data_IF_017317739155
#
_entry.id   IF_017317739155
#
_cell.length_a   1.000
_cell.length_b   1.000
_cell.length_c   1.000
_cell.angle_alpha   90.00
_cell.angle_beta   90.00
_cell.angle_gamma   90.00
#
_symmetry.space_group_name_H-M   'P 1'
#
loop_
_entity.id
_entity.type
_entity.pdbx_description
1 polymer ?
#
# COMPACT_ATOMS: atom_id res chain seq x y z
N UNK A 1 -8.92 17.14 12.09
CA UNK A 1 -8.62 16.04 11.45
C UNK A 1 -8.89 14.73 11.08
N UNK A 2 -9.58 14.32 9.95
CA UNK A 2 -9.97 12.82 10.10
C UNK A 2 -8.27 11.78 9.33
N UNK A 3 -8.21 10.73 10.25
CA UNK A 3 -6.99 9.57 10.04
C UNK A 3 -7.67 8.20 9.09
N UNK A 4 -7.26 8.03 8.26
CA UNK A 4 -7.70 6.76 7.23
C UNK A 4 -6.22 6.24 7.19
N UNK A 5 -6.85 4.93 7.35
CA UNK A 5 -6.14 3.69 6.55
C UNK A 5 -6.79 2.54 5.18
N UNK A 6 -5.71 2.90 4.61
CA UNK A 6 -6.19 2.31 3.05
C UNK A 6 -5.95 1.09 3.28
N UNK A 7 -6.93 0.10 2.72
CA UNK A 7 -6.07 -1.29 2.29
C UNK A 7 -7.06 -1.57 0.91
N UNK A 8 -6.50 -2.49 -0.11
CA UNK A 8 -7.25 -2.83 -1.12
C UNK A 8 -8.29 -4.22 -0.73
N UNK A 9 -7.99 -4.62 0.05
CA UNK A 9 -8.74 -6.09 0.11
C UNK A 9 -8.82 -6.39 2.08
N UNK A 10 -10.02 -6.42 2.71
CA UNK A 10 -9.85 -7.20 3.80
C UNK A 10 -10.65 -8.81 4.22
N UNK A 11 -11.03 -9.20 2.46
CA UNK A 11 -11.35 -10.48 2.55
C UNK A 11 -10.35 -12.14 3.35
N UNK A 12 -11.32 -13.11 4.02
CA UNK A 12 -10.61 -14.19 4.53
C UNK A 12 -9.35 -15.11 3.69
N UNK A 13 -9.29 -14.82 2.16
CA UNK A 13 -8.43 -15.21 1.68
C UNK A 13 -7.43 -14.28 1.19
N UNK A 14 -7.53 -12.95 1.04
CA UNK A 14 -6.78 -11.87 0.33
C UNK A 14 -6.79 -11.21 1.50
N UNK A 15 -6.74 -10.66 2.20
CA UNK A 15 -6.56 -10.00 3.39
C UNK A 15 -5.56 -8.77 3.67
N UNK A 16 -5.41 -7.56 4.16
CA UNK A 16 -4.15 -6.78 3.63
C UNK A 16 -4.85 -6.23 5.37
N UNK A 17 -6.11 -6.43 6.07
CA UNK A 17 -5.95 -6.02 7.15
C UNK A 17 -5.41 -6.08 8.27
N UNK A 18 -4.74 -7.42 8.44
CA UNK A 18 -3.52 -8.07 9.16
C UNK A 18 -2.50 -7.46 9.23
N UNK A 19 -1.88 -6.82 8.04
CA UNK A 19 -1.03 -6.25 8.32
C UNK A 19 -0.77 -4.71 8.92
N UNK A 20 -2.27 -4.34 9.22
CA UNK A 20 -2.50 -2.98 9.94
C UNK A 20 -1.97 -3.45 11.40
N UNK A 21 -2.15 -4.87 12.16
CA UNK A 21 -2.10 -5.23 13.20
C UNK A 21 -0.68 -5.83 13.65
N UNK A 22 0.61 -5.96 12.22
CA UNK A 22 1.63 -6.05 12.27
C UNK A 22 2.84 -5.09 12.07
N UNK A 23 2.38 -4.20 11.35
CA UNK A 23 2.99 -2.83 11.14
C UNK A 23 3.05 -1.52 11.85
N UNK A 24 1.55 -1.50 12.45
CA UNK A 24 1.00 0.03 12.71
C UNK A 24 1.10 -0.14 14.48
N UNK A 25 1.98 0.74 14.83
CA UNK A 25 1.45 0.80 16.70
C UNK A 25 0.50 0.85 16.90
N UNK A 26 -0.32 0.25 18.15
CA UNK A 26 -1.55 0.67 18.56
C UNK A 26 -2.37 -1.04 18.99
N UNK A 27 -3.85 -0.51 18.90
CA UNK A 27 -4.51 -1.92 19.16
C UNK A 27 -6.29 -1.94 17.89
N UNK A 28 -6.69 -2.36 17.79
CA UNK A 28 -8.02 -2.11 17.20
C UNK A 28 -9.09 -1.88 18.64
N UNK A 29 -9.87 -1.15 18.59
CA UNK A 29 -11.18 -0.39 19.09
C UNK A 29 -12.32 -0.79 18.46
N UNK A 30 -12.44 -2.03 18.50
CA UNK A 30 -13.99 -2.42 17.13
C UNK A 30 -13.67 -2.10 16.15
N UNK A 31 -13.99 -1.69 14.71
CA UNK A 31 -13.59 -1.34 13.37
C UNK A 31 -12.35 0.20 13.19
N UNK A 32 -11.98 0.11 14.17
CA UNK A 32 -11.33 1.70 14.46
C UNK A 32 -9.69 1.39 14.90
N UNK A 33 -8.94 1.77 14.52
CA UNK A 33 -7.78 1.47 14.95
C UNK A 33 -7.46 2.73 15.68
N UNK A 34 -6.81 2.31 16.97
CA UNK A 34 -6.38 3.72 17.71
C UNK A 34 -4.73 3.08 17.80
N UNK A 35 -4.02 4.46 17.89
CA UNK A 35 -2.35 4.44 17.53
C UNK A 35 -2.52 4.49 19.02
N UNK A 36 -0.74 3.78 19.74
CA UNK A 36 -0.46 4.51 20.76
C UNK A 36 -0.50 6.29 21.52
N UNK A 37 -0.80 6.84 20.58
CA UNK A 37 -0.64 8.16 21.04
C UNK A 37 -2.55 8.77 21.19
N UNK A 38 -3.56 7.62 20.94
CA UNK A 38 -4.72 7.71 21.67
C UNK A 38 -5.56 8.20 20.39
N UNK A 39 -4.36 8.73 18.93
CA UNK A 39 -5.82 9.00 17.71
C UNK A 39 -6.33 8.04 17.13
N UNK A 40 -7.47 8.57 16.52
CA UNK A 40 -8.23 7.37 15.66
C UNK A 40 -7.73 7.07 14.16
N UNK A 41 -8.12 5.96 14.12
CA UNK A 41 -7.77 5.87 12.54
C UNK A 41 -9.53 4.96 12.34
N UNK A 42 -9.60 5.68 10.98
CA UNK A 42 -11.14 4.33 10.29
C UNK A 42 -10.26 3.62 9.19
N UNK A 43 -10.78 2.89 9.15
CA UNK A 43 -10.26 1.88 7.72
C UNK A 43 -10.94 1.90 6.82
N UNK A 44 -10.55 2.17 5.60
CA UNK A 44 -11.56 1.97 4.60
C UNK A 44 -10.64 0.79 3.34
N UNK A 45 -11.72 0.27 2.88
CA UNK A 45 -11.36 -1.10 2.08
C UNK A 45 -11.85 -0.21 0.71
N UNK A 46 -10.62 -0.12 -0.02
CA UNK A 46 -10.78 0.46 -1.37
C UNK A 46 -11.52 -0.34 -2.57
N UNK A 47 -10.86 -1.54 -2.36
CA UNK A 47 -11.18 -2.26 -3.30
C UNK A 47 -9.90 -1.93 -4.33
N UNK A 48 -9.74 -3.07 -5.15
CA UNK A 48 -8.32 -3.57 -6.48
C UNK A 48 -8.85 -1.89 -7.23
N UNK A 49 -7.55 -1.56 -7.53
CA UNK A 49 -7.79 -0.52 -8.83
C UNK A 49 -8.48 0.54 -8.84
N UNK A 50 -8.14 1.23 -9.88
CA UNK A 50 -8.14 2.55 -10.26
C UNK A 50 -9.50 3.12 -9.95
N UNK A 51 -10.96 2.46 -10.60
CA UNK A 51 -12.50 2.55 -10.54
C UNK A 51 -12.86 2.65 -9.01
N UNK A 52 -12.55 1.23 -8.02
CA UNK A 52 -12.68 0.94 -6.82
C UNK A 52 -12.03 2.07 -5.76
N UNK A 53 -10.48 2.32 -6.01
CA UNK A 53 -10.04 3.59 -5.52
C UNK A 53 -10.61 4.86 -5.73
N UNK A 54 -11.26 5.47 -6.55
CA UNK A 54 -12.02 6.80 -6.84
C UNK A 54 -13.30 6.65 -6.24
N UNK A 55 -14.35 5.60 -6.36
CA UNK A 55 -15.44 5.51 -5.95
C UNK A 55 -14.93 5.49 -4.07
N UNK A 56 -14.21 4.48 -3.79
CA UNK A 56 -14.26 4.97 -2.08
C UNK A 56 -13.65 6.26 -1.30
N UNK A 57 -12.76 6.77 -2.29
CA UNK A 57 -12.03 8.02 -2.18
C UNK A 57 -12.41 9.44 -1.98
N UNK A 58 -13.95 9.44 -3.09
CA UNK A 58 -14.33 10.87 -3.82
C UNK A 58 -14.56 12.10 -2.88
N UNK A 59 -15.31 11.56 -1.40
CA UNK A 59 -15.56 12.17 -0.41
C UNK A 59 -14.79 12.34 0.97
N UNK A 60 -13.65 11.78 0.62
CA UNK A 60 -12.50 11.82 1.67
C UNK A 60 -11.77 13.34 1.39
N UNK A 61 -11.78 14.08 3.02
CA UNK A 61 -10.94 15.83 2.40
C UNK A 61 -9.87 15.24 2.35
N UNK A 62 -9.42 16.42 1.06
CA UNK A 62 -8.24 16.42 0.80
C UNK A 62 -6.83 16.77 1.82
N UNK A 63 -7.30 17.40 2.94
CA UNK A 63 -6.59 17.39 4.20
C UNK A 63 -6.60 16.41 5.54
N UNK A 64 -7.22 15.65 4.89
CA UNK A 64 -7.03 14.10 6.12
C UNK A 64 -5.56 13.25 5.64
N UNK A 65 -5.45 12.93 6.71
CA UNK A 65 -4.15 11.99 7.24
C UNK A 65 -4.24 10.69 6.48
N UNK A 66 -3.48 10.36 5.69
CA UNK A 66 -3.73 8.43 5.18
C UNK A 66 -2.68 7.57 5.29
N UNK A 67 -2.90 6.86 5.41
CA UNK A 67 -1.77 5.56 5.50
C UNK A 67 -2.05 4.73 4.77
N UNK A 68 -1.60 4.29 3.45
CA UNK A 68 -1.82 2.98 2.55
C UNK A 68 -0.98 2.20 3.05
N UNK A 69 -1.38 0.50 3.27
CA UNK A 69 -0.81 -0.15 3.87
C UNK A 69 -1.38 -1.29 3.13
N UNK A 70 -0.33 -2.22 2.39
CA UNK A 70 -0.71 -3.15 0.84
C UNK A 70 0.56 -4.20 0.71
N UNK A 71 -0.10 -5.15 -0.28
CA UNK A 71 0.77 -5.93 -0.56
C UNK A 71 1.60 -5.11 -2.01
N UNK A 72 2.57 -5.48 -2.63
CA UNK A 72 2.88 -5.36 -3.75
C UNK A 72 4.09 -6.39 -4.59
N UNK A 73 4.38 -6.07 -5.52
CA UNK A 73 5.50 -7.20 -6.39
C UNK A 73 6.41 -6.58 -5.90
N UNK A 74 7.83 -7.53 -6.53
CA UNK A 74 9.05 -7.15 -6.79
C UNK A 74 9.86 -8.21 -7.49
N UNK A 75 10.61 -7.12 -8.82
CA UNK A 75 11.11 -8.40 -9.51
C UNK A 75 12.87 -9.30 -8.58
N UNK A 76 12.88 -8.17 -7.61
CA UNK A 76 14.30 -8.45 -6.90
C UNK A 76 14.49 -8.13 -5.70
N UNK A 77 13.46 -7.58 -4.82
CA UNK A 77 13.37 -8.03 -3.22
C UNK A 77 12.78 -9.01 -2.74
N UNK A 78 13.02 -9.29 -1.52
CA UNK A 78 12.77 -10.83 -1.25
C UNK A 78 11.33 -10.17 -0.72
N UNK A 79 10.40 -11.73 -0.58
CA UNK A 79 9.28 -12.11 -0.05
C UNK A 79 9.32 -11.72 1.46
N UNK A 80 8.90 -10.71 2.20
CA UNK A 80 8.41 -10.06 2.92
C UNK A 80 9.55 -8.90 3.68
N UNK A 81 9.98 -8.32 2.51
CA UNK A 81 10.42 -6.88 2.53
C UNK A 81 9.55 -5.74 2.60
N UNK A 82 10.12 -5.25 3.90
CA UNK A 82 9.13 -3.60 4.24
C UNK A 82 9.75 -2.69 3.32
N UNK A 83 8.49 -2.15 2.47
CA UNK A 83 9.63 -0.49 1.83
C UNK A 83 8.33 0.50 1.98
N UNK A 84 8.63 1.57 2.40
CA UNK A 84 8.51 2.83 2.83
C UNK A 84 8.41 3.04 1.49
N UNK A 85 7.26 4.02 0.77
CA UNK A 85 7.44 4.41 -0.54
C UNK A 85 7.66 5.97 -0.79
N UNK A 86 8.63 6.14 -1.39
CA UNK A 86 9.29 7.79 -1.24
C UNK A 86 8.46 8.15 -2.34
N UNK A 87 8.30 7.72 -3.46
CA UNK A 87 7.26 8.59 -4.58
C UNK A 87 6.70 7.26 -5.98
N UNK A 88 5.41 7.79 -6.08
CA UNK A 88 4.72 6.65 -6.85
C UNK A 88 4.92 7.20 -8.71
N UNK A 89 4.68 6.40 -9.54
CA UNK A 89 4.57 6.45 -10.50
C UNK A 89 3.32 5.65 -11.60
N UNK A 90 2.20 5.44 -12.36
CA UNK A 90 2.06 4.79 -12.86
C UNK A 90 2.43 4.20 -13.86
N UNK A 91 2.71 2.92 -14.12
CA UNK A 91 3.22 2.13 -15.21
C UNK A 91 2.84 2.21 -16.21
N UNK A 92 3.13 2.79 -17.42
CA UNK A 92 2.10 2.34 -18.56
C UNK A 92 2.89 2.10 -19.61
N UNK A 93 2.02 0.70 -20.06
CA UNK A 93 2.58 0.58 -21.52
C UNK A 93 3.29 1.77 -22.66
N UNK A 94 2.67 2.25 -22.92
CA UNK A 94 2.96 3.48 -23.74
C UNK A 94 3.84 4.07 -23.88
N UNK A 95 5.13 4.39 -23.75
CA UNK A 95 6.09 4.82 -23.67
C UNK A 95 6.25 6.67 -24.18
N UNK A 96 4.81 6.91 -24.62
CA UNK A 96 5.44 8.77 -25.32
C UNK A 96 4.69 9.24 -24.76
N UNK A 97 4.00 9.24 -23.12
CA UNK A 97 3.56 10.14 -22.47
C UNK A 97 4.22 10.59 -20.91
N UNK A 98 4.66 11.72 -20.57
CA UNK A 98 5.65 12.00 -19.55
C UNK A 98 4.30 11.79 -18.22
N UNK A 99 4.37 10.53 -17.49
CA UNK A 99 3.26 10.44 -15.97
C UNK A 99 3.60 11.19 -15.52
N UNK A 100 3.22 11.74 -14.46
CA UNK A 100 3.64 12.80 -13.06
C UNK A 100 4.37 11.45 -12.33
N UNK A 101 5.28 12.07 -12.05
CA UNK A 101 6.27 11.57 -10.45
C UNK A 101 5.40 12.16 -9.03
N UNK A 102 4.35 11.40 -8.19
CA UNK A 102 4.15 12.12 -7.21
C UNK A 102 4.96 11.54 -6.24
N UNK A 103 5.36 12.16 -5.14
CA UNK A 103 5.95 12.48 -4.40
C UNK A 103 4.86 11.99 -2.70
N UNK A 104 5.40 11.33 -1.98
CA UNK A 104 4.76 11.04 -0.70
C UNK A 104 4.99 11.63 0.28
N UNK A 105 4.67 11.91 1.36
CA UNK A 105 4.93 12.30 2.50
C UNK A 105 5.38 11.33 2.93
N UNK A 106 7.03 11.66 4.03
CA UNK A 106 7.62 10.99 4.76
C UNK A 106 6.24 10.00 5.54
N UNK A 107 6.97 8.66 5.91
CA UNK A 107 6.28 7.69 6.79
C UNK A 107 6.58 8.46 8.66
N UNK A 108 5.61 8.64 9.08
CA UNK A 108 5.85 9.01 10.62
C UNK A 108 5.93 7.87 11.18
N UNK A 109 7.29 7.89 11.82
CA UNK A 109 7.87 6.65 12.17
C UNK A 109 6.98 5.90 13.61
N UNK A 110 6.81 6.65 14.33
CA UNK A 110 6.01 6.46 15.28
C UNK A 110 4.62 5.92 15.37
N UNK A 111 4.21 5.81 14.37
CA UNK A 111 3.08 5.01 14.35
C UNK A 111 3.58 3.48 13.46
N UNK A 112 4.98 3.32 13.09
CA UNK A 112 5.15 2.02 12.37
C UNK A 112 5.86 1.34 13.34
N UNK A 113 5.69 0.06 13.37
CA UNK A 113 6.58 -1.54 13.86
C UNK A 113 7.15 -1.71 12.90
N UNK A 114 8.19 -2.38 13.05
CA UNK A 114 9.16 -2.54 12.18
C UNK A 114 10.12 -4.10 12.46
N UNK A 115 10.05 -4.84 11.96
CA UNK A 115 10.42 -6.43 12.71
C UNK A 115 12.01 -5.89 12.06
N UNK A 116 12.04 -5.77 10.92
CA UNK A 116 13.41 -5.47 9.96
C UNK A 116 13.54 -4.51 9.57
N UNK A 117 14.49 -4.15 8.85
CA UNK A 117 15.15 -2.81 7.96
C UNK A 117 14.33 -2.80 6.96
N UNK A 118 13.89 -1.49 7.03
CA UNK A 118 13.05 -0.99 6.54
C UNK A 118 13.39 -0.12 4.68
N UNK A 119 12.91 -1.24 3.50
CA UNK A 119 13.76 -0.61 2.33
C UNK A 119 13.04 0.85 2.15
N UNK A 120 13.49 1.77 1.27
CA UNK A 120 12.71 3.41 0.76
C UNK A 120 12.85 2.87 -1.07
N UNK A 121 11.56 2.69 -1.46
CA UNK A 121 11.64 2.53 -3.09
C UNK A 121 10.81 3.57 -3.63
N UNK A 122 10.91 3.22 -4.68
CA UNK A 122 9.39 4.18 -5.79
C UNK A 122 8.43 2.63 -5.89
N UNK A 123 7.09 2.57 -6.27
CA UNK A 123 6.00 1.85 -6.56
C UNK A 123 5.79 2.57 -8.00
N UNK A 124 5.03 1.48 -8.88
CA UNK A 124 4.71 1.87 -9.89
C UNK A 124 3.38 0.91 -10.05
N UNK A 125 2.38 1.59 -10.02
CA UNK A 125 0.92 1.16 -10.64
C UNK A 125 0.27 0.75 -11.50
N UNK A 126 -0.10 -0.17 -11.95
CA UNK A 126 -0.64 -0.71 -12.56
C UNK A 126 -1.91 -0.95 -13.08
N UNK A 127 -2.66 -1.19 -14.33
CA UNK A 127 -4.08 -1.36 -14.14
C UNK A 127 -4.21 -3.32 -14.05
N UNK A 128 -3.04 -3.60 -14.12
CA UNK A 128 -3.57 -5.49 -14.01
C UNK A 128 -2.13 -5.78 -13.24
N UNK A 129 -2.09 -7.16 -12.57
CA UNK A 129 -0.81 -8.31 -12.21
C UNK A 129 0.26 -7.87 -12.53
N UNK A 130 1.43 -7.55 -12.67
CA UNK A 130 2.52 -7.23 -13.35
C UNK A 130 3.56 -8.68 -13.07
N UNK A 131 3.73 -9.20 -14.45
CA UNK A 131 3.97 -10.75 -14.27
C UNK A 131 5.30 -10.64 -14.78
N UNK A 132 5.66 -9.74 -15.13
CA UNK A 132 7.33 -9.16 -15.84
C UNK A 132 7.81 -7.80 -15.61
N UNK A 133 9.09 -7.38 -15.58
CA UNK A 133 9.50 -6.29 -15.88
C UNK A 133 10.89 -6.39 -15.26
N UNK A 134 11.41 -5.04 -16.70
CA UNK A 134 13.09 -4.76 -16.42
C UNK A 134 13.17 -3.67 -15.16
N UNK A 135 12.21 -2.90 -14.45
CA UNK A 135 12.30 -2.14 -13.15
C UNK A 135 12.68 -2.94 -12.40
N UNK A 136 14.12 -2.95 -11.75
CA UNK A 136 14.39 -3.59 -10.45
C UNK A 136 14.84 -2.22 -9.41
N UNK A 137 14.86 -2.55 -8.28
CA UNK A 137 14.71 -1.52 -6.88
C UNK A 137 13.36 -1.02 -6.65
N UNK A 138 12.67 -1.65 -7.13
CA UNK A 138 11.13 -0.93 -6.95
C UNK A 138 9.79 -2.03 -6.68
N UNK A 139 8.73 -1.45 -6.49
CA UNK A 139 7.25 -2.26 -6.18
C UNK A 139 6.16 -2.26 -6.92
N UNK A 140 5.69 -3.26 -7.36
CA UNK A 140 4.19 -2.73 -8.08
C UNK A 140 3.02 -3.06 -7.39
N UNK A 141 2.75 -2.42 -7.88
CA UNK A 141 0.78 -2.78 -6.72
C UNK A 141 -0.15 -1.98 -7.92
N UNK A 142 -1.47 -2.11 -7.56
CA UNK A 142 -3.04 -1.68 -7.84
C UNK A 142 -3.59 -0.29 -8.32
N UNK A 143 -3.33 0.41 -6.74
CA UNK A 143 -3.64 1.63 -6.29
C UNK A 143 -3.18 2.52 -5.96
N UNK A 144 -1.85 2.41 -5.64
CA UNK A 144 -0.63 3.90 -4.84
C UNK A 144 -0.59 5.10 -5.79
N UNK A 145 -1.00 5.01 -6.59
CA UNK A 145 -0.82 5.81 -7.97
C UNK A 145 -2.25 6.50 -8.17
N UNK A 146 -3.18 5.90 -8.23
CA UNK A 146 -4.80 6.25 -8.47
C UNK A 146 -5.08 7.36 -6.51
N UNK A 147 -4.23 6.66 -5.37
CA UNK A 147 -4.53 7.41 -4.56
C UNK A 147 -4.26 8.44 -4.43
N UNK A 148 -2.77 8.73 -5.03
CA UNK A 148 -2.21 9.95 -4.80
C UNK A 148 -2.63 10.78 -6.09
N UNK A 149 -2.86 10.12 -6.88
CA UNK A 149 -3.44 11.24 -8.02
C UNK A 149 -4.55 12.10 -7.70
N UNK A 150 -5.27 11.56 -6.36
CA UNK A 150 -5.79 12.62 -6.06
C UNK A 150 -6.26 13.59 -5.09
N UNK A 151 -5.12 14.09 -4.98
CA UNK A 151 -4.37 15.34 -4.52
C UNK A 151 -4.18 15.23 -2.66
N UNK A 152 -3.64 14.22 -2.15
CA UNK A 152 -3.81 14.31 -0.91
C UNK A 152 -2.66 14.77 -0.48
N UNK A 153 -2.41 15.78 0.60
CA UNK A 153 -1.21 16.36 0.96
C UNK A 153 -0.32 15.54 1.78
N UNK A 154 -1.15 14.99 2.54
CA UNK A 154 -0.48 13.75 3.90
C UNK A 154 -0.79 12.29 3.63
N UNK A 155 -0.78 11.77 2.43
CA UNK A 155 -0.24 10.15 1.94
C UNK A 155 0.94 9.83 2.47
N UNK A 156 0.98 8.78 3.42
CA UNK A 156 2.37 7.87 3.16
C UNK A 156 1.74 7.08 2.74
N UNK A 157 2.59 5.73 2.46
CA UNK A 157 2.24 4.14 2.22
C UNK A 157 3.91 3.40 2.64
N UNK A 158 3.35 2.47 2.83
CA UNK A 158 4.18 1.15 3.14
C UNK A 158 3.46 0.21 2.34
N UNK A 159 4.32 -0.70 2.03
CA UNK A 159 4.37 -1.72 1.05
C UNK A 159 5.39 -3.19 1.63
N UNK A 160 4.54 -4.51 1.60
CA UNK A 160 5.11 -5.83 1.79
C UNK A 160 5.27 -6.44 0.92
N UNK A 161 6.56 -6.61 0.48
CA UNK A 161 6.62 -7.81 -0.89
C UNK A 161 5.70 -9.08 -0.62
N UNK A 162 5.38 -9.37 -1.47
CA UNK A 162 4.30 -10.63 -1.00
C UNK A 162 5.21 -11.95 -2.70
N UNK A 163 5.38 -11.07 -3.21
CA UNK A 163 5.52 -12.11 -4.42
C UNK A 163 7.13 -11.20 -5.27
N UNK A 164 7.45 -12.09 -6.33
CA UNK A 164 8.50 -11.63 -7.40
C UNK A 164 7.94 -12.11 -8.37
N UNK A 165 6.70 -11.05 -8.81
CA UNK A 165 6.09 -11.47 -9.97
C UNK A 165 5.37 -12.78 -10.30
N UNK A 166 4.85 -13.18 -9.02
CA UNK A 166 4.09 -14.41 -9.50
C UNK A 166 2.64 -14.27 -8.58
N UNK A 167 1.68 -14.25 -9.70
CA UNK A 167 0.19 -14.44 -8.78
C UNK A 167 -0.01 -15.74 -7.90
N UNK A 168 0.66 -16.57 -8.27
CA UNK A 168 0.48 -18.16 -7.23
C UNK A 168 1.23 -17.53 -5.85
N UNK A 169 2.42 -17.10 -5.80
CA UNK A 169 3.32 -16.50 -4.93
C UNK A 169 2.42 -15.50 -4.01
N UNK A 170 1.79 -14.38 -4.65
CA UNK A 170 0.77 -13.34 -3.74
C UNK A 170 -0.24 -14.07 -3.40
N UNK A 171 -0.79 -15.21 -3.56
CA UNK A 171 -2.05 -15.48 -3.23
C UNK A 171 -1.69 -16.41 -1.93
N UNK A 172 -0.90 -17.39 -1.99
CA UNK A 172 0.01 -17.95 -1.00
C UNK A 172 0.13 -17.18 0.20
N UNK A 173 0.66 -16.00 0.22
CA UNK A 173 1.39 -14.72 1.10
C UNK A 173 -0.01 -14.05 1.78
N UNK A 174 -0.92 -13.64 1.20
CA UNK A 174 -2.05 -13.14 1.02
C UNK A 174 -3.12 -13.51 2.14
N UNK A 175 -2.82 -15.09 1.48
CA UNK A 175 -4.01 -15.92 2.35
C UNK A 175 -3.56 -16.27 3.59
N UNK A 176 -2.55 -16.29 3.94
CA UNK A 176 -1.61 -16.33 5.27
C UNK A 176 -1.75 -17.96 5.52
N UNK A 177 -1.29 -19.14 4.17
CA UNK A 177 -0.99 -20.35 3.87
C UNK A 177 0.50 -19.75 4.12
N UNK A 178 1.11 -20.81 5.16
CA UNK A 178 2.80 -20.63 5.01
C UNK A 178 3.13 -21.88 4.22
N UNK A 179 4.52 -21.77 3.29
CA UNK A 179 4.48 -22.89 2.52
C UNK A 179 5.20 -23.72 3.93
N UNK A 180 4.73 -25.17 3.73
CA UNK A 180 5.11 -26.65 3.99
C UNK A 180 6.00 -26.34 3.42
#
# INVERSE_FOLDING_TARGET
>A
MKNYILIAEAGDFIGEKKLIAQYLQGDWDGNIWRMNDGTLWEVIVTGVGALNVMRALRNIPLDAQLINIGYAGSANYDIGSIVAITEVRLNHPCVNYPEPILLLAPMQESYFVYPKQVLHSVCYSNTDFVLQSDYIDCVFDMELAYIAGLGFNRLSALKIVSDNLSLHTYRQVASGVEKT
#
